data_IF_208804340946
#
_entry.id   IF_208804340946
#
_cell.length_a   1.000
_cell.length_b   1.000
_cell.length_c   1.000
_cell.angle_alpha   90.00
_cell.angle_beta   90.00
_cell.angle_gamma   90.00
#
_symmetry.space_group_name_H-M   'P 1'
#
loop_
_entity.id
_entity.type
_entity.pdbx_description
1 polymer ?
#
# COMPACT_ATOMS: atom_id res chain seq x y z
N UNK A 1 9.61 -5.06 9.74
CA UNK A 1 8.93 -3.71 9.05
C UNK A 1 8.07 -4.10 8.23
N UNK A 2 7.26 -2.70 8.20
CA UNK A 2 5.99 -3.06 7.09
C UNK A 2 6.09 -3.32 5.45
N UNK A 3 6.76 -2.12 4.69
CA UNK A 3 7.65 -2.24 3.74
C UNK A 3 7.83 -3.34 3.50
N UNK A 4 8.89 -4.26 4.39
CA UNK A 4 9.47 -5.57 3.94
C UNK A 4 8.71 -6.35 3.84
N UNK A 5 7.13 -6.17 4.42
CA UNK A 5 5.78 -7.07 4.34
C UNK A 5 4.86 -6.62 3.20
N UNK A 6 5.32 -5.75 2.65
CA UNK A 6 4.88 -4.73 1.23
C UNK A 6 5.61 -6.07 -0.19
N UNK A 7 7.22 -5.57 0.05
CA UNK A 7 8.09 -5.74 -0.99
C UNK A 7 7.78 -7.60 -0.89
N UNK A 8 7.39 -8.44 0.06
CA UNK A 8 7.06 -9.57 -0.55
C UNK A 8 6.00 -9.40 -1.05
N UNK A 9 4.94 -8.95 -0.65
CA UNK A 9 3.51 -9.41 -1.68
C UNK A 9 4.35 -9.01 -3.16
N UNK A 10 4.64 -7.36 -3.78
CA UNK A 10 5.15 -7.01 -4.61
C UNK A 10 5.79 -8.47 -5.18
N UNK A 11 6.71 -8.83 -4.53
CA UNK A 11 7.42 -10.12 -4.91
C UNK A 11 7.05 -11.08 -5.61
N UNK A 12 5.61 -11.75 -5.04
CA UNK A 12 4.33 -12.81 -5.01
C UNK A 12 3.71 -12.30 -6.28
N UNK A 13 3.43 -11.03 -5.82
CA UNK A 13 2.47 -10.61 -7.60
C UNK A 13 3.29 -10.46 -8.82
N UNK A 14 5.01 -10.58 -8.94
CA UNK A 14 5.48 -10.21 -9.89
C UNK A 14 5.50 -8.35 -10.76
N UNK A 15 5.31 -7.63 -9.67
CA UNK A 15 5.03 -6.13 -9.85
C UNK A 15 6.39 -5.43 -8.99
N UNK A 16 6.73 -4.92 -9.95
CA UNK A 16 7.86 -4.15 -9.93
C UNK A 16 7.78 -2.76 -8.76
N UNK A 17 9.16 -1.98 -8.15
CA UNK A 17 9.11 -0.64 -7.61
C UNK A 17 8.37 0.15 -8.72
N UNK A 18 8.94 -0.11 -9.79
CA UNK A 18 9.26 1.05 -11.14
C UNK A 18 7.46 1.45 -11.36
N UNK A 19 6.63 -0.31 -12.00
CA UNK A 19 4.97 -0.30 -11.69
C UNK A 19 4.43 0.44 -10.38
N UNK A 20 4.64 0.44 -9.16
CA UNK A 20 4.12 0.90 -8.44
C UNK A 20 4.66 2.57 -8.53
N UNK A 21 5.93 2.95 -8.24
CA UNK A 21 6.00 4.29 -8.35
C UNK A 21 4.88 5.10 -9.60
N UNK A 22 4.49 4.25 -10.59
CA UNK A 22 3.65 4.95 -12.24
C UNK A 22 2.84 5.06 -11.63
N UNK A 23 1.91 3.94 -10.99
CA UNK A 23 0.63 4.14 -10.14
C UNK A 23 0.71 4.91 -8.95
N UNK A 24 1.70 5.08 -8.09
CA UNK A 24 1.28 6.43 -7.66
C UNK A 24 2.07 8.16 -7.56
N UNK A 25 2.15 7.86 -8.59
CA UNK A 25 2.55 9.64 -9.98
C UNK A 25 3.54 10.04 -9.02
N UNK A 26 4.60 9.08 -8.40
CA UNK A 26 5.94 9.10 -8.55
C UNK A 26 7.07 8.50 -9.16
N UNK A 27 8.01 9.12 -8.55
CA UNK A 27 10.07 8.57 -9.19
C UNK A 27 10.13 7.24 -8.27
N UNK A 28 10.82 5.97 -8.74
CA UNK A 28 11.16 5.28 -8.35
C UNK A 28 11.90 5.46 -7.68
N UNK A 29 12.50 5.98 -7.72
CA UNK A 29 13.76 6.99 -6.39
C UNK A 29 12.97 7.28 -4.72
N UNK A 30 11.96 8.65 -5.50
CA UNK A 30 10.89 8.59 -4.16
C UNK A 30 10.21 7.55 -3.04
N UNK A 31 9.86 6.71 -4.36
CA UNK A 31 9.08 5.46 -4.19
C UNK A 31 10.62 4.55 -2.85
N UNK A 32 11.44 4.45 -3.63
CA UNK A 32 12.40 3.89 -2.69
C UNK A 32 12.98 4.50 -1.10
N UNK A 33 13.20 5.64 -1.34
CA UNK A 33 13.35 6.24 -0.40
C UNK A 33 12.34 6.63 0.95
N UNK A 34 10.83 6.43 0.29
CA UNK A 34 9.85 5.81 1.19
C UNK A 34 10.05 4.86 2.18
N UNK A 35 10.50 3.23 1.29
CA UNK A 35 10.47 2.46 1.69
C UNK A 35 11.57 2.09 2.88
N UNK A 36 12.94 2.85 2.43
CA UNK A 36 14.22 2.49 3.11
C UNK A 36 13.95 3.30 4.49
N UNK A 37 12.91 4.52 4.38
CA UNK A 37 13.21 5.67 5.80
C UNK A 37 11.68 5.13 6.83
N UNK A 38 10.96 4.61 5.96
CA UNK A 38 9.47 3.81 6.56
C UNK A 38 8.82 4.95 6.91
N UNK A 39 8.51 5.66 5.59
CA UNK A 39 7.69 7.10 5.69
C UNK A 39 6.55 6.75 4.46
N UNK A 40 6.11 5.43 4.67
CA UNK A 40 4.45 5.09 3.94
C UNK A 40 3.96 5.74 4.49
N UNK A 41 3.00 6.71 3.86
CA UNK A 41 1.55 7.12 4.60
C UNK A 41 0.08 6.07 4.43
N UNK A 42 -0.51 6.17 5.35
CA UNK A 42 -2.00 4.93 4.96
C UNK A 42 -2.50 5.04 3.75
N UNK A 43 -2.51 6.58 3.14
CA UNK A 43 -2.34 6.84 1.43
C UNK A 43 -1.71 5.71 0.69
N UNK A 44 -0.53 6.21 0.87
CA UNK A 44 0.59 5.08 0.16
C UNK A 44 0.14 3.69 0.02
N UNK A 45 0.21 2.98 1.67
CA UNK A 45 -0.57 1.83 1.83
C UNK A 45 -1.62 1.24 1.39
N UNK A 46 -2.78 2.20 0.98
CA UNK A 46 -3.60 1.39 0.55
C UNK A 46 -3.77 1.42 -1.01
N UNK A 47 -3.17 2.60 -1.28
CA UNK A 47 -3.07 2.56 -2.88
C UNK A 47 -2.19 1.81 -3.53
N UNK A 48 -0.98 1.49 -2.47
CA UNK A 48 -0.03 0.03 -3.34
C UNK A 48 -0.90 -1.25 -2.68
N UNK A 49 -1.61 -1.31 -1.84
CA UNK A 49 -2.10 -2.67 -1.70
C UNK A 49 -3.17 -3.07 -2.55
N UNK A 50 -4.16 -1.81 -2.77
CA UNK A 50 -5.48 -2.30 -4.27
C UNK A 50 -4.65 -2.25 -5.48
N UNK A 51 -3.40 -1.51 -5.76
CA UNK A 51 -2.72 -2.23 -6.93
C UNK A 51 -2.44 -2.95 -7.14
N UNK A 52 -1.65 -3.78 -5.94
CA UNK A 52 -1.55 -5.69 -6.12
C UNK A 52 -3.20 -6.51 -5.61
N UNK A 53 -3.97 -6.04 -5.73
CA UNK A 53 -5.11 -6.86 -5.85
C UNK A 53 -4.99 -6.99 -3.86
N UNK A 54 -5.08 -6.27 -3.28
CA UNK A 54 -4.87 -6.67 -1.84
C UNK A 54 -5.54 -5.34 -0.88
N UNK A 55 -6.20 -5.55 0.18
CA UNK A 55 -6.88 -4.51 0.74
C UNK A 55 -6.27 -4.72 2.45
N UNK A 56 -6.55 -3.71 3.11
CA UNK A 56 -5.83 -3.39 4.88
C UNK A 56 -7.04 -4.06 5.04
N UNK A 57 -7.00 -4.93 6.40
CA UNK A 57 -8.05 -5.41 7.44
C UNK A 57 -7.60 -5.11 8.40
N UNK A 58 -8.08 -4.77 9.07
CA UNK A 58 -8.19 -4.09 10.85
C UNK A 58 -9.65 -4.96 11.46
N UNK A 59 -8.80 -6.07 11.97
CA UNK A 59 -9.57 -7.18 13.13
C UNK A 59 -10.27 -6.46 14.50
N UNK A 60 -10.87 -5.94 15.10
CA UNK A 60 -11.36 -5.27 16.17
C UNK A 60 -12.27 -6.73 16.65
N UNK A 61 -11.70 -6.91 17.88
CA UNK A 61 -12.25 -8.17 18.95
C UNK A 61 -13.61 -7.87 19.83
N UNK A 62 -14.49 -8.58 19.75
CA UNK A 62 -13.97 -9.93 18.97
C UNK A 62 -14.45 -10.49 18.04
N UNK A 63 -14.90 -9.73 16.91
CA UNK A 63 -15.05 -10.66 15.39
C UNK A 63 -15.70 -9.78 14.72
N UNK A 64 -15.16 -8.37 15.06
CA UNK A 64 -15.32 -7.27 13.76
C UNK A 64 -14.39 -7.14 12.64
N UNK A 65 -14.46 -7.24 11.07
CA UNK A 65 -12.90 -7.03 10.51
C UNK A 65 -13.81 -5.52 9.46
N UNK A 66 -12.96 -4.89 9.73
CA UNK A 66 -12.78 -3.88 8.95
C UNK A 66 -12.24 -3.67 8.07
N UNK A 67 -12.37 -3.46 6.73
CA UNK A 67 -11.57 -3.09 5.25
C UNK A 67 -11.56 -1.63 4.88
N UNK A 68 -10.04 -1.73 4.04
CA UNK A 68 -9.82 -0.39 3.80
C UNK A 68 -9.32 -0.70 2.35
N UNK A 69 -9.72 -0.15 1.56
CA UNK A 69 -9.27 0.03 0.05
C UNK A 69 -9.16 1.44 -0.35
N UNK A 70 -9.33 1.70 -1.70
CA UNK A 70 -8.81 2.94 -2.52
C UNK A 70 -10.32 3.77 -2.38
N UNK A 71 -11.83 3.17 -2.27
CA UNK A 71 -12.65 4.18 -2.30
C UNK A 71 -12.76 4.81 -0.39
N UNK A 72 -11.96 4.50 0.13
CA UNK A 72 -11.87 5.55 1.62
C UNK A 72 -10.74 6.29 1.31
N UNK A 73 -10.16 6.52 0.28
CA UNK A 73 -8.88 7.32 0.18
C UNK A 73 -9.75 8.50 -0.71
N UNK A 74 -10.97 8.57 -1.08
CA UNK A 74 -12.07 9.85 -1.25
C UNK A 74 -12.46 10.66 -0.77
N UNK A 75 -12.02 11.80 -0.68
CA UNK A 75 -12.90 13.07 0.40
C UNK A 75 -14.14 13.28 0.14
N UNK A 76 -14.99 13.44 1.05
CA UNK A 76 -16.39 12.88 0.40
C UNK A 76 -16.79 14.71 0.12
N UNK A 77 -17.37 14.98 -0.93
CA UNK A 77 -17.41 16.04 -2.08
C UNK A 77 -17.72 17.85 -1.20
#
# INVERSE_FOLDING_TARGET
MVSQKIKQIMKMKKITNIQVAEHLGTSPQALANKFSRETLSAYDLIAILDFLGCQISVEAFPDIIVKFNSNDLKREP
#
